data_IF_423252361635
#
_entry.id   IF_423252361635
#
_cell.length_a   1.000
_cell.length_b   1.000
_cell.length_c   1.000
_cell.angle_alpha   90.00
_cell.angle_beta   90.00
_cell.angle_gamma   90.00
#
_symmetry.space_group_name_H-M   'P 1'
#
loop_
_entity.id
_entity.type
_entity.pdbx_description
1 polymer ?
#
# COMPACT_ATOMS: atom_id res chain seq x y z
N UNK A 1 15.16 -23.98 9.48
CA UNK A 1 16.63 -25.66 9.18
C UNK A 1 16.97 -25.52 10.95
N UNK A 2 17.32 -26.13 11.34
CA UNK A 2 18.32 -26.19 12.53
C UNK A 2 18.38 -27.85 12.91
N UNK A 3 19.96 -27.76 13.64
CA UNK A 3 20.38 -28.83 14.26
C UNK A 3 20.30 -30.24 13.32
N UNK A 4 20.39 -30.16 12.05
CA UNK A 4 20.27 -31.19 11.11
C UNK A 4 18.66 -31.37 10.19
N UNK A 5 18.07 -31.16 10.96
CA UNK A 5 16.30 -31.16 10.08
C UNK A 5 15.87 -29.31 9.36
N UNK A 6 16.04 -29.81 7.95
CA UNK A 6 15.61 -29.05 6.80
C UNK A 6 14.79 -30.03 6.69
N UNK A 7 12.92 -29.23 6.75
CA UNK A 7 12.12 -29.65 6.58
C UNK A 7 11.13 -28.53 6.16
N UNK A 8 10.28 -28.39 5.19
CA UNK A 8 9.30 -27.48 4.92
C UNK A 8 8.08 -27.97 5.01
N UNK A 9 7.09 -27.48 5.99
CA UNK A 9 6.19 -27.55 6.49
C UNK A 9 5.09 -26.52 5.96
N UNK A 10 4.11 -26.98 5.08
CA UNK A 10 3.14 -26.15 4.88
C UNK A 10 1.95 -25.41 5.51
N UNK A 11 2.33 -24.49 5.53
CA UNK A 11 0.81 -23.99 6.88
C UNK A 11 -0.18 -23.01 5.82
N UNK A 12 -0.96 -23.47 5.53
CA UNK A 12 -2.30 -22.69 4.87
C UNK A 12 -2.88 -21.67 6.22
N UNK A 13 -3.17 -20.55 6.29
CA UNK A 13 -3.61 -19.94 7.18
C UNK A 13 -4.00 -18.47 6.35
N UNK A 14 -5.00 -18.08 6.90
CA UNK A 14 -5.01 -16.40 6.28
C UNK A 14 -4.50 -15.90 7.66
N UNK A 15 -4.29 -14.16 7.07
CA UNK A 15 -3.52 -13.19 8.26
C UNK A 15 -4.67 -12.42 8.27
N UNK A 16 -4.66 -11.53 9.49
CA UNK A 16 -5.55 -10.56 9.90
C UNK A 16 -4.28 -10.25 10.72
N UNK A 17 -3.79 -8.90 10.34
CA UNK A 17 -3.22 -7.81 11.42
C UNK A 17 -3.64 -6.57 11.37
N UNK A 18 -2.94 -5.89 12.59
CA UNK A 18 -3.74 -4.40 12.85
C UNK A 18 -2.13 -4.02 13.15
N UNK A 19 -1.92 -2.81 12.53
CA UNK A 19 -0.36 -1.50 12.42
C UNK A 19 -1.17 -0.52 12.93
N UNK A 20 -0.33 0.29 13.96
CA UNK A 20 -0.83 1.49 14.27
C UNK A 20 -0.07 2.63 13.30
N UNK A 21 -0.16 3.80 12.88
CA UNK A 21 0.89 4.64 12.41
C UNK A 21 2.31 4.85 13.48
N UNK A 22 3.16 5.25 13.01
CA UNK A 22 4.72 6.07 13.49
C UNK A 22 4.47 7.08 14.52
N UNK A 23 4.35 7.01 15.67
CA UNK A 23 3.82 8.38 16.66
C UNK A 23 3.05 8.49 17.00
N UNK A 24 1.74 6.87 16.97
CA UNK A 24 0.60 6.89 17.33
C UNK A 24 -0.58 7.82 16.65
N UNK A 25 -0.14 8.84 15.83
CA UNK A 25 -1.22 9.79 15.06
C UNK A 25 -0.88 9.74 13.61
N UNK A 26 -1.63 9.18 12.86
CA UNK A 26 -1.72 9.19 11.28
C UNK A 26 -1.20 10.96 10.89
N UNK A 27 -0.34 10.69 10.39
CA UNK A 27 0.26 11.84 9.80
C UNK A 27 -0.39 11.83 8.19
N UNK A 28 -1.39 13.09 8.27
CA UNK A 28 -1.96 13.16 6.98
C UNK A 28 -1.19 13.52 5.80
N UNK A 29 0.21 14.06 5.67
CA UNK A 29 1.17 14.87 5.25
C UNK A 29 1.79 13.75 4.05
N UNK A 30 2.10 12.13 5.23
CA UNK A 30 3.04 11.32 5.09
C UNK A 30 2.08 10.11 3.89
N UNK A 31 2.87 9.74 3.00
CA UNK A 31 2.34 8.16 2.66
C UNK A 31 1.75 7.61 3.32
N UNK A 32 0.83 6.06 3.41
CA UNK A 32 0.42 4.96 3.89
C UNK A 32 2.00 4.47 4.67
N UNK A 33 2.80 4.21 3.34
CA UNK A 33 4.23 3.20 3.59
C UNK A 33 4.88 3.96 4.73
N UNK A 34 5.06 5.76 4.39
CA UNK A 34 6.01 6.02 5.97
C UNK A 34 5.35 6.26 6.86
N UNK A 35 3.97 6.27 6.51
CA UNK A 35 3.53 6.25 8.42
C UNK A 35 3.14 4.96 9.07
N UNK A 36 3.38 3.44 8.37
CA UNK A 36 3.36 2.51 8.74
C UNK A 36 5.00 1.92 8.85
N UNK A 37 5.96 2.19 8.43
CA UNK A 37 7.14 1.94 8.28
C UNK A 37 7.45 0.57 8.21
N UNK A 38 6.42 -0.14 6.95
CA UNK A 38 6.15 -1.53 6.56
C UNK A 38 7.08 -1.27 5.04
N UNK A 39 7.81 -2.45 5.18
CA UNK A 39 8.41 -2.46 3.46
C UNK A 39 7.53 -2.81 2.48
N UNK A 40 7.80 -2.22 1.43
CA UNK A 40 6.46 -2.17 0.23
C UNK A 40 6.57 -3.59 0.00
N UNK A 41 7.66 -4.67 -0.07
CA UNK A 41 7.27 -5.95 -0.20
C UNK A 41 6.62 -6.90 0.55
N UNK A 42 6.28 -6.44 1.68
CA UNK A 42 4.86 -6.97 2.82
C UNK A 42 4.22 -6.81 2.44
N UNK A 43 3.60 -5.31 2.36
CA UNK A 43 2.39 -4.30 1.98
C UNK A 43 1.77 -5.26 0.92
N UNK A 44 2.77 -5.13 -0.79
CA UNK A 44 2.17 -5.44 -1.42
C UNK A 44 1.58 -7.78 -1.19
N UNK A 45 1.39 -8.33 -0.08
CA UNK A 45 1.63 -9.27 -0.10
C UNK A 45 0.08 -9.45 0.94
N UNK A 46 -0.69 -8.12 1.30
CA UNK A 46 -1.90 -8.09 2.12
C UNK A 46 -2.67 -7.77 0.15
N UNK A 47 -4.07 -8.30 0.41
CA UNK A 47 -5.24 -8.38 -0.60
C UNK A 47 -6.07 -7.44 0.09
N UNK A 48 -6.16 -6.68 0.96
CA UNK A 48 -7.15 -5.62 1.59
C UNK A 48 -6.33 -4.82 2.59
N UNK A 49 -5.96 -3.41 2.23
CA UNK A 49 -5.63 -2.75 3.56
C UNK A 49 -6.34 -1.55 3.54
N UNK A 50 -6.99 -2.07 4.96
CA UNK A 50 -7.96 -0.53 5.21
C UNK A 50 -7.04 0.56 6.19
N UNK A 51 -7.19 1.66 5.96
CA UNK A 51 -6.77 2.97 6.38
C UNK A 51 -8.36 3.52 7.70
N UNK A 52 -8.11 2.88 8.57
CA UNK A 52 -9.29 3.23 9.71
C UNK A 52 -8.54 4.56 10.52
N UNK A 53 -9.38 5.40 10.15
CA UNK A 53 -8.81 7.09 10.25
C UNK A 53 -9.82 7.70 11.24
N UNK A 54 -9.61 7.95 12.64
CA UNK A 54 -10.23 8.35 13.49
C UNK A 54 -10.24 9.99 13.11
N UNK A 55 -11.76 10.21 12.74
CA UNK A 55 -11.78 12.07 12.30
C UNK A 55 -12.93 12.62 13.78
N UNK A 56 -12.47 13.23 14.51
CA UNK A 56 -13.37 13.83 15.67
C UNK A 56 -14.76 14.60 14.90
N UNK A 57 -16.24 13.88 15.28
CA UNK A 57 -17.26 14.32 14.52
C UNK A 57 -18.18 14.25 15.70
N UNK A 58 -18.76 15.16 15.89
CA UNK A 58 -19.69 15.33 17.07
C UNK A 58 -20.56 14.19 16.95
N UNK A 59 -21.44 14.64 16.06
CA UNK A 59 -22.47 13.61 15.94
C UNK A 59 -22.27 11.74 16.03
N UNK A 60 -21.07 11.54 15.44
CA UNK A 60 -20.80 10.28 15.56
C UNK A 60 -20.37 10.02 17.26
N UNK A 61 -19.26 10.67 17.32
CA UNK A 61 -18.88 10.80 18.67
C UNK A 61 -20.40 10.53 19.92
N UNK A 62 -20.90 11.24 19.43
CA UNK A 62 -22.67 11.59 20.59
C UNK A 62 -23.35 9.61 20.81
N UNK A 63 -23.32 9.38 19.41
CA UNK A 63 -23.87 8.05 19.26
C UNK A 63 -23.42 7.27 19.79
N UNK A 64 -21.56 6.81 18.88
CA UNK A 64 -21.17 6.17 20.19
C UNK A 64 -21.15 6.27 21.35
N UNK A 65 -20.84 7.18 21.91
CA UNK A 65 -20.40 7.43 23.67
C UNK A 65 -22.44 6.91 24.27
N UNK A 66 -22.96 7.15 23.19
CA UNK A 66 -24.30 6.79 24.00
C UNK A 66 -24.66 5.29 24.20
N UNK A 67 -24.23 4.77 23.06
CA UNK A 67 -24.21 3.09 22.50
C UNK A 67 -23.29 2.42 23.76
N UNK A 68 -22.26 2.78 24.05
CA UNK A 68 -21.65 2.87 25.01
C UNK A 68 -22.10 2.65 26.43
N UNK A 69 -22.42 3.82 26.71
CA UNK A 69 -23.06 3.99 28.17
C UNK A 69 -24.16 3.50 28.33
N UNK A 70 -25.22 3.01 27.18
CA UNK A 70 -26.31 2.02 27.21
C UNK A 70 -25.88 0.69 27.58
N UNK A 71 -24.14 0.13 26.76
CA UNK A 71 -24.18 -1.19 27.38
C UNK A 71 -23.94 -1.59 28.72
N UNK A 72 -23.28 -0.31 29.50
CA UNK A 72 -22.72 -0.32 30.97
C UNK A 72 -23.78 0.17 31.67
N UNK A 73 -24.86 0.61 31.19
CA UNK A 73 -26.13 1.10 32.31
C UNK A 73 -27.41 0.42 32.14
N UNK A 74 -27.25 -0.80 30.63
CA UNK A 74 -28.22 -1.78 31.39
C UNK A 74 -27.97 -2.82 31.89
N UNK A 75 -29.17 -3.37 32.97
CA UNK A 75 -28.98 -4.98 33.06
C UNK A 75 -28.66 -5.72 32.45
N UNK A 76 -27.72 -6.98 31.99
CA UNK A 76 -27.09 -8.00 30.73
C UNK A 76 -28.34 -8.55 30.32
N UNK A 77 -29.33 -8.80 30.83
CA UNK A 77 -30.85 -8.76 30.17
C UNK A 77 -31.69 -8.28 29.04
N UNK A 78 -31.01 -6.88 29.20
CA UNK A 78 -31.79 -6.00 27.74
C UNK A 78 -30.70 -6.29 26.78
N UNK A 79 -30.38 -6.96 26.24
CA UNK A 79 -29.09 -7.12 24.43
C UNK A 79 -30.06 -6.58 24.10
N UNK A 80 -29.47 -5.43 23.30
CA UNK A 80 -29.74 -5.57 21.99
C UNK A 80 -29.83 -6.44 21.39
N UNK A 81 -32.00 -6.92 21.38
CA UNK A 81 -32.10 -8.20 20.10
C UNK A 81 -30.85 -8.50 18.89
N UNK A 82 -30.16 -9.37 19.19
CA UNK A 82 -29.23 -9.68 18.18
C UNK A 82 -30.12 -10.41 17.33
N UNK A 83 -30.42 -9.89 16.05
CA UNK A 83 -31.24 -10.23 14.67
C UNK A 83 -30.81 -11.32 14.45
N UNK A 84 -29.83 -12.12 14.73
CA UNK A 84 -28.92 -13.57 14.24
C UNK A 84 -28.44 -13.93 15.36
N UNK A 85 -29.00 -15.30 16.10
CA UNK A 85 -27.98 -16.00 17.30
C UNK A 85 -26.78 -16.27 16.85
N UNK A 86 -26.20 -16.25 17.29
CA UNK A 86 -24.58 -16.68 17.32
C UNK A 86 -24.30 -18.27 17.17
N UNK A 87 -25.07 -18.45 17.30
CA UNK A 87 -25.03 -20.51 17.14
C UNK A 87 -25.14 -20.79 15.70
N UNK A 88 -25.89 -19.88 15.50
CA UNK A 88 -26.57 -19.96 14.10
C UNK A 88 -25.28 -19.28 13.29
N UNK A 89 -25.01 -18.42 13.15
CA UNK A 89 -24.10 -18.07 12.47
C UNK A 89 -23.27 -18.71 12.05
N UNK A 90 -22.33 -19.28 13.23
CA UNK A 90 -21.19 -20.55 13.30
C UNK A 90 -21.56 -21.44 12.75
N UNK A 91 -22.98 -21.91 12.81
CA UNK A 91 -23.16 -23.27 11.90
C UNK A 91 -23.39 -22.71 10.41
N UNK A 92 -23.95 -21.79 10.45
CA UNK A 92 -24.01 -20.99 8.58
C UNK A 92 -22.57 -21.20 8.16
N UNK A 93 -21.60 -20.49 8.68
CA UNK A 93 -20.42 -20.36 8.36
C UNK A 93 -19.96 -21.58 7.96
N UNK A 94 -19.79 -22.52 8.84
CA UNK A 94 -19.61 -23.98 8.72
C UNK A 94 -19.91 -24.83 8.08
N UNK A 95 -21.22 -24.40 7.61
CA UNK A 95 -21.96 -25.23 6.40
C UNK A 95 -21.31 -24.67 4.77
N UNK A 96 -20.95 -23.50 4.96
CA UNK A 96 -21.37 -22.49 3.69
C UNK A 96 -19.43 -23.13 3.08
N UNK A 97 -18.65 -23.21 4.13
CA UNK A 97 -17.25 -23.46 3.63
C UNK A 97 -17.06 -24.59 3.61
N UNK A 98 -17.66 -25.96 4.00
CA UNK A 98 -17.85 -27.40 3.62
C UNK A 98 -18.83 -27.67 2.31
N UNK A 99 -19.89 -27.06 2.23
CA UNK A 99 -20.57 -27.48 1.33
C UNK A 99 -20.61 -26.69 -0.23
N UNK A 100 -20.24 -25.70 -0.04
CA UNK A 100 -20.44 -24.44 -1.24
C UNK A 100 -18.82 -24.38 -1.66
N UNK A 101 -18.68 -24.53 -3.27
CA UNK A 101 -17.70 -24.68 -4.06
C UNK A 101 -17.78 -23.89 -5.16
N UNK A 102 -18.41 -22.51 -5.11
CA UNK A 102 -18.38 -21.30 -6.05
C UNK A 102 -17.48 -21.87 -7.54
N UNK A 103 -18.00 -22.34 -8.77
CA UNK A 103 -17.40 -22.18 -9.60
C UNK A 103 -17.54 -20.73 -10.49
N UNK A 104 -16.43 -19.51 -11.18
CA UNK A 104 -16.46 -18.86 -12.05
C UNK A 104 -16.96 -19.08 -13.46
N UNK A 105 -18.54 -18.31 -13.29
CA UNK A 105 -19.45 -18.22 -14.67
C UNK A 105 -18.99 -17.28 -15.43
N UNK A 106 -19.04 -17.32 -17.25
CA UNK A 106 -18.49 -17.28 -18.11
C UNK A 106 -18.63 -15.61 -18.02
N UNK A 107 -19.51 -14.98 -17.94
CA UNK A 107 -20.03 -13.82 -17.45
C UNK A 107 -19.09 -13.05 -16.25
N UNK A 108 -19.06 -13.61 -15.86
CA UNK A 108 -18.32 -13.14 -14.65
C UNK A 108 -16.24 -13.32 -14.61
N UNK A 109 -16.17 -14.31 -15.52
CA UNK A 109 -14.86 -13.87 -15.71
C UNK A 109 -14.08 -13.29 -17.00
N UNK A 110 -15.22 -12.72 -18.00
CA UNK A 110 -15.13 -11.56 -18.64
C UNK A 110 -14.77 -10.50 -18.12
N UNK A 111 -15.94 -9.96 -17.13
CA UNK A 111 -16.19 -8.85 -16.06
C UNK A 111 -14.96 -9.20 -14.91
N UNK A 112 -14.41 -10.10 -14.72
CA UNK A 112 -12.87 -9.93 -13.87
C UNK A 112 -11.60 -9.37 -14.78
N UNK A 113 -11.59 -9.85 -16.41
CA UNK A 113 -10.47 -9.47 -16.99
C UNK A 113 -10.78 -8.35 -17.18
N UNK A 114 -11.97 -7.61 -17.73
CA UNK A 114 -12.33 -5.94 -17.83
C UNK A 114 -11.45 -4.88 -17.04
N UNK A 115 -11.83 -5.45 -15.76
CA UNK A 115 -11.99 -4.76 -14.54
C UNK A 115 -10.34 -4.83 -14.46
N UNK A 116 -9.93 -6.25 -14.53
CA UNK A 116 -8.17 -6.23 -14.26
C UNK A 116 -7.42 -5.31 -15.44
N UNK A 117 -7.78 -4.80 -16.52
CA UNK A 117 -7.09 -5.00 -17.89
C UNK A 117 -7.75 -3.18 -17.39
N UNK A 118 -8.57 -3.04 -17.00
CA UNK A 118 -9.03 -1.32 -16.74
C UNK A 118 -8.31 -0.73 -15.52
N UNK A 119 -8.05 -1.63 -14.48
CA UNK A 119 -6.92 -1.33 -13.25
C UNK A 119 -5.25 -1.16 -13.62
N UNK A 120 -5.35 -1.96 -14.80
CA UNK A 120 -4.01 -1.69 -15.58
C UNK A 120 -3.96 -0.63 -16.31
N UNK A 121 -4.64 0.18 -16.99
CA UNK A 121 -4.72 1.14 -17.41
C UNK A 121 -4.80 2.51 -17.06
N UNK A 122 -5.46 2.60 -16.11
CA UNK A 122 -4.94 3.74 -15.04
C UNK A 122 -4.04 3.99 -14.08
N UNK A 123 -3.42 3.34 -14.52
CA UNK A 123 -1.68 2.85 -14.31
C UNK A 123 -0.59 3.75 -15.46
N UNK A 124 -1.35 3.20 -16.82
CA UNK A 124 -0.66 3.79 -17.62
C UNK A 124 -1.11 5.07 -18.27
N UNK A 125 -1.98 5.86 -18.10
CA UNK A 125 -2.64 6.79 -18.47
C UNK A 125 -1.75 8.48 -17.57
N UNK A 126 -1.50 7.79 -16.17
CA UNK A 126 -0.61 8.70 -15.84
C UNK A 126 0.37 9.17 -15.90
N UNK A 127 0.64 9.45 -17.55
CA UNK A 127 2.06 10.25 -18.01
C UNK A 127 2.97 9.97 -17.87
N UNK A 128 3.34 8.79 -16.93
CA UNK A 128 4.54 8.39 -16.28
C UNK A 128 5.03 6.88 -17.00
N UNK A 129 5.85 7.08 -18.21
CA UNK A 129 6.17 5.48 -18.52
C UNK A 129 6.60 4.80 -17.36
N UNK A 130 6.10 3.39 -17.48
CA UNK A 130 6.48 1.92 -16.10
C UNK A 130 6.01 2.13 -15.62
N UNK A 131 4.64 2.83 -14.85
CA UNK A 131 3.90 2.49 -13.88
C UNK A 131 3.11 1.20 -13.18
N UNK A 132 3.46 -0.10 -12.59
CA UNK A 132 2.58 -1.38 -13.13
C UNK A 132 2.43 -1.27 -11.80
N UNK A 133 1.05 -0.54 -11.89
CA UNK A 133 -0.63 -0.19 -10.66
C UNK A 133 -1.53 -1.47 -10.49
N UNK A 134 -1.15 -2.90 -11.19
CA UNK A 134 -1.97 -3.79 -11.12
C UNK A 134 -1.13 -5.06 -11.12
N UNK A 135 -0.94 -5.83 -10.11
CA UNK A 135 -0.05 -6.89 -10.21
C UNK A 135 -0.63 -7.92 -10.65
N UNK A 136 -0.51 -9.32 -10.85
CA UNK A 136 -1.10 -10.53 -10.72
C UNK A 136 -1.90 -10.94 -10.00
N UNK A 137 -1.52 -11.07 -8.26
CA UNK A 137 -1.57 -10.95 -7.01
C UNK A 137 -3.09 -10.17 -7.37
N UNK A 138 -3.47 -9.12 -7.85
CA UNK A 138 -4.85 -8.12 -7.51
C UNK A 138 -5.46 -9.11 -8.04
N UNK A 139 -5.81 -9.92 -9.49
CA UNK A 139 -6.47 -10.45 -9.92
C UNK A 139 -6.59 -12.00 -9.62
N UNK A 140 -5.65 -12.57 -8.13
CA UNK A 140 -5.89 -13.70 -8.00
C UNK A 140 -6.65 -13.27 -6.52
N UNK A 141 -6.24 -11.68 -6.22
CA UNK A 141 -7.31 -11.64 -5.00
C UNK A 141 -8.85 -10.93 -5.07
N UNK A 142 -8.85 -10.94 -6.66
CA UNK A 142 -10.23 -10.59 -7.49
C UNK A 142 -11.25 -11.52 -7.15
N UNK A 143 -10.42 -12.28 -7.46
CA UNK A 143 -11.08 -14.07 -7.86
C UNK A 143 -11.07 -14.85 -6.19
N UNK A 144 -10.59 -14.65 -5.59
CA UNK A 144 -10.42 -15.31 -4.09
C UNK A 144 -11.43 -14.31 -3.15
N UNK A 145 -11.96 -12.91 -3.39
CA UNK A 145 -12.59 -12.42 -3.10
C UNK A 145 -13.95 -12.52 -3.62
N UNK A 146 -14.11 -12.79 -5.48
CA UNK A 146 -15.20 -13.03 -5.52
C UNK A 146 -16.22 -14.54 -5.71
N UNK A 147 -15.08 -15.21 -5.17
CA UNK A 147 -15.63 -16.64 -4.73
C UNK A 147 -15.98 -16.77 -3.30
N UNK A 148 -15.51 -15.60 -2.18
CA UNK A 148 -15.92 -15.84 -0.95
C UNK A 148 -17.18 -15.15 -0.80
N UNK A 149 -17.42 -14.26 -1.47
CA UNK A 149 -18.67 -13.14 -1.67
C UNK A 149 -20.08 -14.46 -2.12
N UNK A 150 -19.64 -15.10 -3.24
CA UNK A 150 -21.05 -16.41 -3.97
C UNK A 150 -21.14 -17.20 -2.52
N UNK A 151 -19.82 -17.67 -2.09
CA UNK A 151 -19.91 -18.78 -0.99
C UNK A 151 -20.90 -18.14 0.08
N UNK A 152 -20.75 -16.62 0.56
CA UNK A 152 -21.21 -16.36 2.00
C UNK A 152 -23.11 -16.49 1.62
N UNK A 153 -23.55 -16.35 0.32
CA UNK A 153 -24.58 -16.07 -0.39
C UNK A 153 -25.42 -17.67 -0.29
N UNK A 154 -24.65 -18.35 -0.41
CA UNK A 154 -23.98 -19.63 -0.89
C UNK A 154 -24.48 -20.18 -2.06
N UNK A 155 -24.29 -19.40 -2.73
CA UNK A 155 -24.42 -19.35 -4.32
C UNK A 155 -22.82 -20.73 -4.73
N UNK A 156 -23.28 -21.92 -5.69
CA UNK A 156 -22.61 -22.70 -6.07
C UNK A 156 -21.88 -22.15 -7.77
N UNK A 157 -22.02 -20.67 -7.87
CA UNK A 157 -21.60 -20.05 -9.16
C UNK A 157 -21.47 -18.69 -8.97
N UNK A 158 -20.24 -17.48 -9.17
CA UNK A 158 -20.23 -16.81 -8.97
C UNK A 158 -20.72 -16.08 -9.88
N UNK A 159 -21.08 -15.39 -9.60
CA UNK A 159 -21.83 -14.01 -10.97
C UNK A 159 -21.33 -12.37 -10.85
N UNK A 160 -21.50 -12.03 -11.87
CA UNK A 160 -20.99 -10.64 -12.72
C UNK A 160 -21.08 -9.90 -11.08
N UNK A 161 -22.47 -9.61 -10.08
CA UNK A 161 -22.37 -8.87 -9.38
C UNK A 161 -21.53 -8.89 -8.08
N UNK A 162 -21.59 -10.25 -7.82
CA UNK A 162 -20.04 -10.71 -6.91
C UNK A 162 -18.55 -10.21 -6.81
N UNK A 163 -18.42 -9.93 -8.59
CA UNK A 163 -17.15 -9.92 -9.26
C UNK A 163 -17.19 -7.85 -8.65
N UNK A 164 -18.37 -7.05 -9.21
CA UNK A 164 -18.31 -6.28 -9.00
C UNK A 164 -18.10 -5.21 -7.58
N UNK A 165 -18.98 -5.88 -6.58
CA UNK A 165 -18.52 -5.94 -5.21
C UNK A 165 -17.56 -6.21 -4.73
N UNK A 166 -16.52 -7.47 -5.56
CA UNK A 166 -15.21 -7.28 -4.53
C UNK A 166 -14.11 -6.32 -5.43
N UNK A 167 -14.59 -5.92 -6.63
CA UNK A 167 -13.93 -4.43 -7.40
C UNK A 167 -14.37 -3.22 -6.54
N UNK A 168 -15.39 -3.29 -5.73
CA UNK A 168 -15.51 -1.90 -4.84
C UNK A 168 -15.02 -2.53 -3.89
N UNK A 169 -14.77 -3.18 -2.83
CA UNK A 169 -14.28 -3.29 -1.96
C UNK A 169 -12.73 -3.17 -2.28
N UNK A 170 -12.41 -3.76 -3.56
CA UNK A 170 -10.39 -3.65 -3.36
C UNK A 170 -10.32 -2.10 -3.43
N UNK A 171 -11.33 -1.44 -4.58
CA UNK A 171 -11.17 -0.12 -4.70
C UNK A 171 -11.21 0.80 -3.40
N UNK A 172 -11.89 0.46 -2.80
CA UNK A 172 -11.69 1.46 -1.32
C UNK A 172 -10.70 0.84 -0.11
N UNK A 173 -10.37 -0.31 -0.25
CA UNK A 173 -9.29 -0.42 0.46
C UNK A 173 -8.10 0.51 0.01
N UNK A 174 -8.19 0.03 -1.28
CA UNK A 174 -6.85 0.83 -2.42
C UNK A 174 -6.78 2.58 -2.26
N UNK A 175 -7.99 2.99 -2.80
CA UNK A 175 -7.95 4.02 -2.49
C UNK A 175 -7.63 5.33 -1.37
N UNK A 176 -8.26 4.63 -0.26
CA UNK A 176 -8.09 5.37 0.97
C UNK A 176 -6.62 4.88 1.53
N UNK A 177 -5.67 3.64 0.76
CA UNK A 177 -4.32 4.05 1.32
C UNK A 177 -3.12 4.18 -0.10
N UNK A 178 -3.97 4.64 -1.10
CA UNK A 178 -3.09 5.14 -2.14
C UNK A 178 -3.50 6.71 -2.61
N UNK A 179 -4.23 7.61 -1.63
CA UNK A 179 -4.25 8.85 -1.98
C UNK A 179 -2.84 9.44 -1.44
N UNK A 180 -2.37 10.15 -2.73
CA UNK A 180 -1.23 11.04 -2.00
C UNK A 180 -1.55 12.12 -1.48
N UNK A 181 -1.29 12.94 -0.27
CA UNK A 181 -1.76 13.65 0.65
C UNK A 181 -1.43 15.68 0.04
N UNK A 182 0.07 15.24 -0.83
CA UNK A 182 0.54 16.42 -1.89
C UNK A 182 -0.65 16.85 -3.22
N UNK A 183 -0.99 15.72 -3.90
CA UNK A 183 -1.75 15.57 -4.88
C UNK A 183 -2.77 15.16 -5.08
N UNK A 184 -3.58 14.59 -4.27
CA UNK A 184 -4.78 13.99 -4.28
C UNK A 184 -5.39 13.22 -4.98
N UNK A 185 -4.15 12.78 -5.81
CA UNK A 185 -4.04 11.17 -6.70
C UNK A 185 -3.61 10.43 -6.33
N UNK A 186 -4.87 9.10 -6.56
CA UNK A 186 -4.23 7.88 -6.39
C UNK A 186 -2.98 7.28 -7.09
N UNK A 187 -2.15 7.11 -6.23
CA UNK A 187 -0.88 6.73 -6.86
C UNK A 187 -0.57 5.24 -5.79
N UNK A 188 -0.83 3.94 -6.53
CA UNK A 188 -0.39 3.00 -6.78
C UNK A 188 0.80 2.74 -6.13
N UNK A 189 1.92 3.57 -6.83
CA UNK A 189 3.40 3.32 -6.81
C UNK A 189 3.73 3.86 -5.23
N UNK A 190 3.25 4.41 -4.65
CA UNK A 190 3.98 4.21 -3.50
C UNK A 190 3.59 3.44 -1.97
N UNK A 191 2.35 2.60 -2.14
CA UNK A 191 2.66 1.18 -2.09
C UNK A 191 3.49 0.04 -2.05
N UNK A 192 3.56 0.26 -2.87
CA UNK A 192 4.10 -1.18 -3.65
C UNK A 192 6.50 -0.85 -4.06
N UNK A 193 6.63 0.48 -3.99
CA UNK A 193 8.17 0.81 -3.78
C UNK A 193 8.35 2.19 -3.15
N UNK A 194 7.21 2.61 -2.16
CA UNK A 194 7.38 3.41 -1.11
C UNK A 194 7.65 5.28 -1.56
N UNK A 195 7.73 5.46 -2.62
CA UNK A 195 7.72 6.34 -3.42
C UNK A 195 6.83 7.28 -4.14
N UNK A 196 6.53 8.61 -3.75
CA UNK A 196 5.83 8.89 -4.99
C UNK A 196 6.31 8.91 -6.13
N UNK A 197 5.27 8.99 -7.56
CA UNK A 197 5.47 9.71 -8.78
C UNK A 197 6.10 10.77 -8.82
N UNK A 198 5.86 11.68 -8.03
CA UNK A 198 6.53 13.01 -7.77
C UNK A 198 7.59 12.99 -8.00
N UNK A 199 8.43 12.08 -6.60
CA UNK A 199 9.16 11.94 -5.42
C UNK A 199 10.22 11.02 -6.58
N UNK A 200 9.87 10.31 -7.46
CA UNK A 200 10.51 9.96 -8.87
C UNK A 200 11.25 11.09 -9.57
N UNK A 201 10.06 11.77 -9.98
CA UNK A 201 10.84 12.45 -10.93
C UNK A 201 11.78 13.73 -10.25
N UNK A 202 11.54 14.32 -9.44
CA UNK A 202 12.72 15.06 -8.59
C UNK A 202 13.98 13.99 -7.98
N UNK A 203 14.08 12.59 -7.59
CA UNK A 203 14.98 11.86 -7.57
C UNK A 203 15.93 12.03 -8.80
N UNK A 204 15.12 11.74 -10.22
CA UNK A 204 15.86 11.74 -11.41
C UNK A 204 16.23 13.02 -11.87
N UNK A 205 15.72 14.03 -11.74
CA UNK A 205 16.31 15.39 -12.07
C UNK A 205 17.70 15.52 -11.51
N UNK A 206 17.57 15.53 -10.11
CA UNK A 206 18.30 15.71 -8.29
C UNK A 206 19.58 15.05 -9.60
N UNK A 207 19.39 13.16 -9.26
CA UNK A 207 20.69 12.44 -9.97
C UNK A 207 21.16 12.99 -11.45
N UNK A 208 20.83 13.60 -12.53
CA UNK A 208 20.81 14.17 -13.81
C UNK A 208 21.73 15.44 -13.07
N UNK A 209 21.10 16.29 -12.36
CA UNK A 209 22.11 17.43 -11.72
C UNK A 209 22.95 17.06 -11.05
N UNK A 210 22.94 15.86 -10.43
CA UNK A 210 24.61 15.67 -9.96
C UNK A 210 25.71 15.10 -10.73
N UNK A 211 24.88 14.36 -11.60
CA UNK A 211 25.84 13.92 -12.99
C UNK A 211 26.53 15.32 -13.37
N UNK A 212 25.66 15.88 -13.93
CA UNK A 212 26.63 17.13 -14.87
C UNK A 212 27.30 17.91 -13.86
N UNK A 213 27.51 18.42 -12.51
CA UNK A 213 28.36 18.99 -11.48
C UNK A 213 29.28 17.83 -11.55
N UNK A 214 29.23 16.31 -11.36
CA UNK A 214 30.53 16.23 -11.45
C UNK A 214 30.87 15.71 -12.57
N UNK A 215 30.77 15.78 -13.49
CA UNK A 215 30.90 15.94 -14.98
C UNK A 215 32.08 17.01 -15.08
N UNK A 216 31.68 18.22 -14.77
CA UNK A 216 31.59 19.97 -14.73
C UNK A 216 33.09 19.80 -13.65
N UNK A 217 33.02 19.19 -12.86
CA UNK A 217 34.53 19.42 -11.76
C UNK A 217 35.09 17.85 -11.80
N UNK A 218 36.49 18.23 -12.97
CA UNK A 218 37.25 17.49 -13.19
C UNK A 218 37.72 16.15 -11.76
N UNK A 219 37.51 14.89 -12.49
CA UNK A 219 37.81 13.66 -11.71
C UNK A 219 38.58 13.14 -10.94
N UNK A 220 38.98 14.11 -9.78
CA UNK A 220 39.59 13.71 -8.72
C UNK A 220 39.43 14.35 -7.62
N UNK A 221 38.19 15.40 -7.38
CA UNK A 221 37.90 16.03 -5.88
C UNK A 221 36.92 15.73 -4.92
N UNK A 222 37.43 15.03 -3.79
CA UNK A 222 36.18 14.48 -3.13
C UNK A 222 35.03 15.76 -2.63
N UNK A 223 33.84 15.74 -3.06
CA UNK A 223 33.37 17.13 -2.64
C UNK A 223 32.41 16.66 -1.63
N UNK A 224 32.42 17.71 -0.44
CA UNK A 224 31.24 17.61 0.94
C UNK A 224 29.87 17.82 0.88
N UNK A 225 29.35 17.32 1.26
CA UNK A 225 27.85 17.79 1.55
C UNK A 225 27.71 19.01 1.50
N UNK A 226 27.79 19.72 2.39
CA UNK A 226 27.23 21.36 2.61
C UNK A 226 28.05 22.15 0.95
N UNK A 227 28.59 21.93 0.04
CA UNK A 227 29.00 22.39 -0.81
C UNK A 227 28.49 22.15 -2.28
N UNK A 228 28.05 20.64 -1.89
CA UNK A 228 27.51 20.17 -3.08
C UNK A 228 25.92 20.82 -2.84
N UNK A 229 25.54 20.27 -1.60
CA UNK A 229 24.02 21.74 -1.60
C UNK A 229 23.87 22.66 -2.26
N UNK A 230 24.94 23.47 -1.84
CA UNK A 230 25.42 24.99 -2.37
C UNK A 230 25.30 24.84 -3.88
N UNK A 231 26.32 24.14 -4.48
CA UNK A 231 26.30 24.51 -5.89
C UNK A 231 25.08 23.79 -6.47
N UNK A 232 24.12 22.78 -6.00
CA UNK A 232 23.03 22.52 -6.87
C UNK A 232 22.11 23.66 -6.17
N UNK A 233 22.18 23.84 -5.21
CA UNK A 233 20.78 24.75 -5.45
C UNK A 233 21.10 26.39 -5.86
N UNK A 234 22.58 26.85 -6.42
CA UNK A 234 23.12 28.09 -7.41
C UNK A 234 22.64 27.50 -8.93
N UNK A 235 23.13 26.67 -9.02
CA UNK A 235 22.20 25.92 -10.65
C UNK A 235 21.18 25.96 -11.01
N UNK A 236 20.17 25.27 -9.92
CA UNK A 236 19.07 24.70 -9.93
C UNK A 236 18.11 25.51 -9.07
N UNK A 237 17.07 25.79 -10.42
CA UNK A 237 15.82 26.66 -9.61
C UNK A 237 14.75 25.78 -8.52
N UNK A 238 15.25 24.83 -8.28
CA UNK A 238 14.67 23.66 -7.31
C UNK A 238 15.37 23.86 -6.08
N UNK A 239 14.67 24.09 -4.76
CA UNK A 239 15.62 24.50 -3.73
C UNK A 239 15.62 23.09 -2.71
N UNK A 240 16.58 22.30 -2.87
CA UNK A 240 16.58 20.44 -2.79
C UNK A 240 16.89 20.92 -0.97
N UNK A 241 16.08 19.64 -0.30
CA UNK A 241 16.22 19.28 1.23
C UNK A 241 17.28 18.28 1.09
N UNK A 242 18.32 18.51 2.46
CA UNK A 242 19.32 17.95 2.73
C UNK A 242 18.89 16.32 2.61
N UNK A 243 17.68 16.04 3.27
CA UNK A 243 16.87 14.49 3.15
C UNK A 243 16.95 13.71 2.23
N UNK A 244 16.95 14.24 1.21
CA UNK A 244 17.06 13.66 -0.29
C UNK A 244 18.30 13.22 -1.19
N UNK A 245 19.60 14.11 -0.91
CA UNK A 245 20.09 13.61 -1.51
C UNK A 245 21.16 12.16 -0.98
N UNK A 246 20.86 12.18 0.50
CA UNK A 246 21.37 10.14 0.40
C UNK A 246 21.42 9.49 -0.22
N UNK A 247 19.87 9.41 0.06
CA UNK A 247 19.02 8.46 -1.06
C UNK A 247 19.66 8.42 -2.58
N UNK A 248 20.03 9.38 -3.51
CA UNK A 248 20.11 9.89 -4.56
C UNK A 248 21.63 9.86 -4.67
N UNK A 249 22.71 9.48 -4.00
CA UNK A 249 24.09 9.69 -3.78
C UNK A 249 24.14 7.89 -3.91
N UNK A 250 23.30 7.70 -3.05
CA UNK A 250 23.35 5.82 -2.70
C UNK A 250 22.97 5.17 -4.10
N UNK A 251 22.22 5.72 -4.32
CA UNK A 251 21.17 4.80 -5.87
C UNK A 251 22.62 4.92 -6.98
N UNK A 252 23.24 6.21 -7.13
CA UNK A 252 24.17 6.68 -7.91
C UNK A 252 25.27 6.13 -7.76
N UNK A 253 25.97 5.37 -6.85
CA UNK A 253 26.74 4.51 -6.06
C UNK A 253 26.93 3.15 -6.75
N UNK A 254 25.17 2.92 -6.41
CA UNK A 254 24.80 1.88 -6.83
C UNK A 254 25.32 1.20 -8.77
N UNK A 255 24.86 2.13 -9.22
CA UNK A 255 24.74 2.56 -10.42
C UNK A 255 26.48 3.00 -11.33
N UNK A 256 27.39 2.82 -10.31
CA UNK A 256 28.92 2.89 -10.56
C UNK A 256 28.93 4.13 -10.98
N UNK A 257 28.26 4.82 -10.79
CA UNK A 257 29.04 6.35 -11.39
C UNK A 257 29.71 7.13 -10.67
N UNK A 258 29.47 7.09 -8.85
CA UNK A 258 29.96 7.52 -8.26
C UNK A 258 30.82 6.89 -6.14
N UNK A 259 31.63 7.42 -5.70
CA UNK A 259 31.85 6.33 -4.82
C UNK A 259 31.65 7.25 -3.60
N UNK A 260 30.08 6.80 -2.64
CA UNK A 260 30.35 7.60 -2.10
C UNK A 260 30.23 7.32 -0.86
N UNK A 261 30.90 8.12 0.71
CA UNK A 261 31.26 7.73 1.55
C UNK A 261 30.33 8.21 3.02
N UNK A 262 29.66 7.58 3.50
CA UNK A 262 28.65 7.74 4.54
C UNK A 262 29.03 8.12 5.63
N UNK A 263 30.07 8.04 6.34
CA UNK A 263 30.74 8.34 7.26
C UNK A 263 31.11 9.65 7.38
N UNK A 264 31.85 10.11 6.33
CA UNK A 264 32.38 11.35 5.64
C UNK A 264 31.70 12.03 5.19
N UNK A 265 30.56 12.07 4.28
CA UNK A 265 29.87 12.61 3.89
C UNK A 265 30.69 13.86 2.85
N UNK A 266 31.25 13.08 2.28
CA UNK A 266 32.05 13.20 0.83
C UNK A 266 31.56 12.16 -0.26
N UNK A 267 31.62 12.73 -0.99
CA UNK A 267 31.40 12.24 -2.51
C UNK A 267 32.41 12.36 -3.44
N UNK A 268 32.81 11.13 -4.28
CA UNK A 268 34.21 11.22 -5.10
C UNK A 268 33.58 10.66 -6.90
N UNK A 269 33.84 11.30 -7.73
CA UNK A 269 33.37 10.67 -8.98
C UNK A 269 34.52 9.45 -9.21
N UNK A 270 33.79 9.05 -9.96
CA UNK A 270 34.65 7.57 -10.35
C UNK A 270 35.58 7.72 -11.67
#
# INVERSE_FOLDING_TARGET
AKAGIVCTLNARTSILASANPIGSRYDLTKSVVANINLMPTILSRFDLIYLILDKPNENHDRRLAKHLVSMYSRDPKRSISEPIPLDLLTDYISYARVNVHPKISDEAAETLINNYVEMRKVGQDSGRRNVVTATTRQLESLIRLSEALAKMTLSDTVTRDNVLEATRLINVATQTAATDPETGIIDMDLITTGHSAGDRKRIGELAEAIKDLLEAKQKRASITYDQLLKDINEQSSIPVKKRDLPTVLQMLSDEGALTFNKKKETVRPI
#
